data_IF_633685069653
#
_entry.id   IF_633685069653
#
_cell.length_a   1.000
_cell.length_b   1.000
_cell.length_c   1.000
_cell.angle_alpha   90.00
_cell.angle_beta   90.00
_cell.angle_gamma   90.00
#
_symmetry.space_group_name_H-M   'P 1'
#
loop_
_entity.id
_entity.type
_entity.pdbx_description
1 polymer ?
#
# COMPACT_ATOMS: atom_id res chain seq x y z
N UNK A 1 17.93 70.86 -81.25
CA UNK A 1 17.64 69.80 -81.46
C UNK A 1 17.85 68.27 -81.05
N UNK A 2 19.20 67.76 -80.81
CA UNK A 2 19.84 66.80 -80.27
C UNK A 2 20.29 67.13 -78.88
N UNK A 3 20.22 68.43 -78.32
CA UNK A 3 20.42 68.45 -76.81
C UNK A 3 19.08 68.24 -75.83
N UNK A 4 18.12 68.61 -76.66
CA UNK A 4 16.81 68.27 -76.32
C UNK A 4 16.34 67.10 -75.86
N UNK A 5 16.48 66.18 -76.99
CA UNK A 5 16.77 64.76 -76.96
C UNK A 5 17.20 64.11 -76.16
N UNK A 6 18.48 64.48 -75.55
CA UNK A 6 19.54 63.91 -74.74
C UNK A 6 18.97 64.38 -73.64
N UNK A 7 18.21 65.52 -72.94
CA UNK A 7 17.91 65.95 -71.36
C UNK A 7 16.54 65.02 -71.14
N UNK A 8 15.38 64.49 -72.54
CA UNK A 8 14.53 63.76 -72.25
C UNK A 8 14.65 62.30 -72.24
N UNK A 9 15.80 62.00 -72.51
CA UNK A 9 16.20 60.52 -72.67
C UNK A 9 16.95 60.17 -71.00
N UNK A 10 17.66 61.91 -70.91
CA UNK A 10 18.43 61.25 -69.23
C UNK A 10 17.30 61.43 -68.06
N UNK A 11 16.19 62.12 -68.41
CA UNK A 11 15.02 62.20 -67.44
C UNK A 11 14.15 60.73 -67.62
N UNK A 12 14.07 60.15 -68.87
CA UNK A 12 13.29 58.89 -68.71
C UNK A 12 13.99 57.86 -68.20
N UNK A 13 15.04 58.15 -68.35
CA UNK A 13 16.35 56.52 -67.70
C UNK A 13 16.28 57.21 -66.16
N UNK A 14 16.38 58.41 -65.86
CA UNK A 14 16.00 58.65 -63.98
C UNK A 14 14.66 58.19 -63.84
N UNK A 15 13.55 58.45 -64.49
CA UNK A 15 11.94 58.29 -63.68
C UNK A 15 11.76 56.16 -63.75
N UNK A 16 12.62 56.16 -64.87
CA UNK A 16 12.81 53.86 -64.77
C UNK A 16 13.73 53.69 -63.75
N UNK A 17 15.11 54.48 -63.76
CA UNK A 17 15.93 54.23 -62.41
C UNK A 17 15.52 53.55 -61.04
N UNK A 18 14.02 55.09 -61.22
CA UNK A 18 13.82 55.11 -59.76
C UNK A 18 12.88 54.61 -59.61
N UNK A 19 12.06 53.97 -60.21
CA UNK A 19 10.65 52.83 -60.40
C UNK A 19 11.33 51.30 -59.92
N UNK A 20 12.59 51.42 -61.06
CA UNK A 20 13.16 49.87 -60.46
C UNK A 20 13.28 49.79 -59.05
N UNK A 21 14.35 50.90 -58.58
CA UNK A 21 14.92 51.19 -56.89
C UNK A 21 14.01 51.11 -55.92
N UNK A 22 12.38 51.10 -56.64
CA UNK A 22 11.17 51.46 -55.30
C UNK A 22 10.57 49.97 -56.08
N UNK A 23 10.58 49.07 -56.67
CA UNK A 23 10.14 47.94 -56.87
C UNK A 23 10.55 47.08 -56.34
N UNK A 24 12.12 47.44 -56.49
CA UNK A 24 13.09 46.58 -55.82
C UNK A 24 12.84 45.93 -54.13
N UNK A 25 12.87 47.79 -53.63
CA UNK A 25 12.76 47.72 -51.92
C UNK A 25 11.32 47.00 -52.00
N UNK A 26 10.46 47.12 -52.47
CA UNK A 26 9.23 46.83 -51.96
C UNK A 26 8.93 45.18 -52.10
N UNK A 27 10.15 44.51 -53.19
CA UNK A 27 10.10 42.86 -53.47
C UNK A 27 11.01 42.54 -51.97
N UNK A 28 11.88 43.34 -51.77
CA UNK A 28 12.94 42.75 -50.31
C UNK A 28 11.93 42.66 -49.04
N UNK A 29 11.15 44.01 -49.21
CA UNK A 29 10.11 43.61 -47.75
C UNK A 29 8.95 42.81 -48.03
N UNK A 30 8.23 42.77 -49.15
CA UNK A 30 7.41 41.52 -49.02
C UNK A 30 8.23 40.03 -48.67
N UNK A 31 9.61 40.12 -49.15
CA UNK A 31 9.96 38.74 -49.24
C UNK A 31 10.95 38.49 -47.92
N UNK A 32 11.08 39.85 -47.39
CA UNK A 32 11.48 39.74 -45.50
C UNK A 32 9.44 39.72 -44.76
N UNK A 33 8.93 39.93 -45.33
CA UNK A 33 7.26 39.79 -44.05
C UNK A 33 7.38 38.54 -44.59
N UNK A 34 7.28 37.69 -45.72
CA UNK A 34 6.80 36.31 -46.12
C UNK A 34 7.93 35.13 -45.09
N UNK A 35 9.42 35.85 -45.57
CA UNK A 35 10.01 35.01 -44.33
C UNK A 35 9.37 34.68 -43.09
N UNK A 36 9.55 36.06 -42.34
CA UNK A 36 9.12 36.44 -41.02
C UNK A 36 8.10 35.69 -40.95
N UNK A 37 7.00 35.53 -41.71
CA UNK A 37 5.77 34.70 -41.67
C UNK A 37 6.13 33.23 -41.19
N UNK A 38 6.91 32.67 -42.41
CA UNK A 38 7.21 31.35 -42.72
C UNK A 38 7.99 31.27 -41.62
N UNK A 39 8.98 31.66 -40.79
CA UNK A 39 9.24 31.50 -39.81
C UNK A 39 8.49 31.15 -38.19
N UNK A 40 7.73 32.28 -38.52
CA UNK A 40 6.59 32.23 -36.98
C UNK A 40 5.38 31.06 -37.12
N UNK A 41 5.14 30.57 -38.14
CA UNK A 41 4.07 29.59 -38.57
C UNK A 41 4.91 28.29 -38.66
N UNK A 42 6.17 28.01 -38.79
CA UNK A 42 7.34 27.09 -38.24
C UNK A 42 7.48 26.46 -37.03
N UNK A 43 7.76 28.02 -36.00
CA UNK A 43 7.87 27.79 -35.20
C UNK A 43 6.44 27.47 -34.14
N UNK A 44 5.45 28.07 -34.53
CA UNK A 44 4.27 27.68 -34.12
C UNK A 44 3.81 26.13 -34.43
N UNK A 45 3.97 25.79 -35.51
CA UNK A 45 4.33 24.40 -35.61
C UNK A 45 4.33 23.67 -35.26
N UNK A 46 5.83 23.81 -34.95
CA UNK A 46 6.87 23.09 -34.50
C UNK A 46 6.59 22.84 -32.72
N UNK A 47 6.25 24.05 -32.02
CA UNK A 47 5.66 23.80 -30.66
C UNK A 47 4.47 23.08 -30.38
N UNK A 48 3.18 23.21 -31.67
CA UNK A 48 1.96 22.47 -31.36
C UNK A 48 2.66 20.56 -31.33
N UNK A 49 3.28 20.80 -32.48
CA UNK A 49 4.22 19.13 -32.55
C UNK A 49 4.59 18.70 -31.60
N UNK A 50 5.42 19.40 -31.00
CA UNK A 50 6.18 18.56 -29.59
C UNK A 50 5.06 18.50 -28.46
N UNK A 51 4.07 19.86 -28.46
CA UNK A 51 2.98 19.44 -27.35
C UNK A 51 2.18 17.54 -27.66
N UNK A 52 1.96 18.06 -29.08
CA UNK A 52 1.23 16.78 -29.13
C UNK A 52 1.74 15.37 -28.98
N UNK A 53 2.93 15.20 -29.54
CA UNK A 53 4.11 14.43 -29.00
C UNK A 53 4.05 14.07 -27.69
N UNK A 54 4.38 15.04 -26.56
CA UNK A 54 4.65 15.06 -25.30
C UNK A 54 3.21 14.08 -24.74
N UNK A 55 1.97 15.13 -24.98
CA UNK A 55 0.51 14.13 -24.66
C UNK A 55 0.69 12.80 -24.52
N UNK A 56 0.72 12.52 -26.32
CA UNK A 56 0.79 10.78 -26.75
C UNK A 56 1.36 10.22 -25.73
N UNK A 57 2.64 10.65 -25.52
CA UNK A 57 4.05 10.19 -24.71
C UNK A 57 3.19 9.90 -23.23
N UNK A 58 3.11 11.11 -22.84
CA UNK A 58 2.34 10.87 -21.18
C UNK A 58 1.59 10.12 -21.20
N UNK A 59 0.30 10.11 -21.75
CA UNK A 59 -0.81 9.33 -21.95
C UNK A 59 -0.73 7.67 -22.23
N UNK A 60 0.41 7.17 -22.58
CA UNK A 60 0.85 6.25 -23.11
C UNK A 60 1.43 5.54 -21.89
N UNK A 61 2.78 6.46 -21.45
CA UNK A 61 3.67 6.31 -19.98
C UNK A 61 2.55 6.02 -18.67
N UNK A 62 1.74 7.03 -18.45
CA UNK A 62 0.33 6.61 -17.80
C UNK A 62 -0.63 5.48 -17.72
N UNK A 63 -0.51 5.11 -18.82
CA UNK A 63 -1.70 4.22 -19.19
C UNK A 63 -0.76 2.63 -18.75
N UNK A 64 0.39 2.69 -18.94
CA UNK A 64 1.37 1.29 -18.76
C UNK A 64 2.18 1.42 -17.47
N UNK A 65 2.23 2.34 -16.46
CA UNK A 65 2.12 2.52 -14.97
C UNK A 65 1.16 2.41 -14.18
N UNK A 66 -0.33 2.25 -15.31
CA UNK A 66 -1.30 2.13 -14.47
C UNK A 66 -1.50 0.79 -14.19
N UNK A 67 -1.61 0.33 -15.35
CA UNK A 67 -1.66 -1.19 -15.67
C UNK A 67 -0.28 -2.00 -14.24
N UNK A 68 0.82 -2.07 -14.43
CA UNK A 68 1.60 -2.18 -14.02
C UNK A 68 1.74 -1.73 -12.07
N UNK A 69 1.21 -0.96 -12.19
CA UNK A 69 0.51 -0.55 -10.70
C UNK A 69 -0.48 -1.66 -10.45
N UNK A 70 -1.40 -1.77 -11.19
CA UNK A 70 -2.80 -2.52 -11.07
C UNK A 70 -2.11 -4.08 -10.90
N UNK A 71 -1.39 -4.70 -11.72
CA UNK A 71 -0.73 -5.69 -11.02
C UNK A 71 -0.10 -6.22 -10.04
N UNK A 72 0.95 -5.51 -9.78
CA UNK A 72 2.07 -4.97 -8.52
C UNK A 72 0.69 -5.45 -6.97
N UNK A 73 -0.31 -3.94 -7.25
CA UNK A 73 -1.35 -4.30 -6.47
C UNK A 73 -2.21 -5.64 -5.91
N UNK A 74 -2.30 -6.30 -6.93
CA UNK A 74 -2.83 -7.75 -6.91
C UNK A 74 -2.16 -8.82 -6.55
N UNK A 75 -1.25 -8.71 -6.63
CA UNK A 75 0.13 -9.75 -6.50
C UNK A 75 0.88 -9.06 -4.81
N UNK A 76 0.55 -8.11 -4.32
CA UNK A 76 1.07 -7.58 -2.93
C UNK A 76 -0.42 -8.32 -1.54
N UNK A 77 -1.42 -7.91 -2.62
CA UNK A 77 -2.46 -8.59 -1.81
C UNK A 77 -3.05 -9.37 -1.39
N UNK A 78 -2.07 -10.63 -2.02
CA UNK A 78 -2.14 -12.05 -2.37
C UNK A 78 -1.33 -12.00 -1.19
N UNK A 79 -0.11 -11.56 -0.92
CA UNK A 79 0.80 -12.00 -0.37
C UNK A 79 0.40 -11.60 1.00
N UNK A 80 -0.10 -10.16 1.35
CA UNK A 80 -0.50 -9.62 2.75
C UNK A 80 -1.34 -11.18 3.19
N UNK A 81 -2.63 -11.09 2.25
CA UNK A 81 -3.15 -12.60 2.73
C UNK A 81 -3.28 -13.57 2.65
N UNK A 82 -1.80 -13.84 2.28
CA UNK A 82 -1.30 -15.68 2.57
C UNK A 82 -0.78 -15.33 3.96
N UNK A 83 0.52 -13.70 4.07
CA UNK A 83 0.93 -13.82 5.13
C UNK A 83 0.05 -13.95 6.62
N UNK A 84 -1.24 -13.27 6.29
CA UNK A 84 -1.92 -13.11 7.34
C UNK A 84 -2.49 -14.17 7.63
N UNK A 85 -3.20 -15.07 6.55
CA UNK A 85 -3.30 -16.68 7.11
C UNK A 85 -2.51 -17.72 7.94
N UNK A 86 -1.21 -17.27 7.35
CA UNK A 86 -0.04 -18.05 7.79
C UNK A 86 -0.03 -18.10 9.39
N UNK A 87 -0.13 -16.65 9.51
CA UNK A 87 0.28 -16.17 11.08
C UNK A 87 -1.00 -16.63 12.28
N UNK A 88 -2.13 -16.33 10.88
CA UNK A 88 -3.53 -16.12 11.86
C UNK A 88 -3.89 -18.08 12.52
N UNK A 89 -3.06 -18.75 11.68
CA UNK A 89 -3.24 -20.21 11.50
C UNK A 89 -2.21 -21.28 13.15
N UNK A 90 -1.37 -20.78 13.15
CA UNK A 90 -0.26 -20.94 14.09
C UNK A 90 -0.58 -20.29 15.67
N UNK A 91 -1.71 -19.32 15.49
CA UNK A 91 -1.95 -18.57 16.58
C UNK A 91 -3.64 -19.10 17.51
N UNK A 92 -4.48 -18.67 16.03
CA UNK A 92 -5.66 -19.83 16.37
C UNK A 92 -5.45 -21.26 16.44
N UNK A 93 -4.82 -22.03 16.04
CA UNK A 93 -4.27 -23.44 16.17
C UNK A 93 -3.64 -23.69 17.88
N UNK A 94 -2.94 -22.48 17.83
CA UNK A 94 -2.61 -23.15 19.98
C UNK A 94 -3.66 -22.52 20.61
N UNK A 95 -4.43 -21.81 20.57
CA UNK A 95 -5.86 -21.29 20.94
C UNK A 95 -6.87 -22.48 21.16
N UNK A 96 -6.65 -23.05 20.44
CA UNK A 96 -8.01 -23.84 19.56
C UNK A 96 -7.20 -25.41 20.69
N UNK A 97 -6.21 -25.59 20.45
CA UNK A 97 -5.13 -26.63 21.36
C UNK A 97 -5.83 -26.62 22.54
N UNK A 98 -5.62 -25.71 23.22
CA UNK A 98 -5.08 -25.35 24.56
C UNK A 98 -6.90 -25.84 24.72
N UNK A 99 -7.79 -25.10 24.54
CA UNK A 99 -8.99 -25.85 25.26
C UNK A 99 -9.48 -27.27 24.63
N UNK A 100 -8.73 -27.89 23.96
CA UNK A 100 -8.91 -29.62 23.44
C UNK A 100 -8.09 -30.33 24.08
N UNK A 101 -6.95 -29.53 25.09
CA UNK A 101 -6.01 -30.49 25.56
C UNK A 101 -6.64 -31.52 26.74
N UNK A 102 -7.87 -31.30 27.21
CA UNK A 102 -8.62 -32.34 27.88
C UNK A 102 -8.65 -33.50 27.21
N UNK A 103 -8.96 -33.73 26.03
CA UNK A 103 -9.12 -34.69 25.25
C UNK A 103 -8.12 -35.06 25.08
N UNK A 104 -6.82 -34.93 24.47
CA UNK A 104 -5.40 -35.31 24.21
C UNK A 104 -4.94 -36.29 25.19
N UNK A 105 -3.88 -37.41 24.66
CA UNK A 105 -3.89 -38.47 25.49
C UNK A 105 -2.67 -38.38 26.59
N UNK A 106 -2.41 -37.37 26.60
CA UNK A 106 -1.21 -36.62 27.72
C UNK A 106 -1.96 -35.78 28.92
N UNK A 107 -3.33 -35.67 28.85
CA UNK A 107 -3.97 -35.07 30.12
C UNK A 107 -4.59 -36.28 30.90
N UNK A 108 -3.79 -36.28 32.21
CA UNK A 108 -3.93 -36.94 32.98
C UNK A 108 -5.13 -37.39 33.91
N UNK A 109 -6.14 -36.26 33.79
CA UNK A 109 -7.37 -36.43 34.53
C UNK A 109 -8.81 -36.46 33.77
N UNK A 110 -9.58 -37.11 34.38
CA UNK A 110 -11.05 -37.19 33.72
C UNK A 110 -11.50 -35.52 32.98
N UNK A 111 -11.66 -35.60 31.46
CA UNK A 111 -12.31 -34.17 31.49
C UNK A 111 -13.47 -33.83 31.73
N UNK A 112 -14.48 -34.52 32.18
CA UNK A 112 -15.43 -33.91 33.12
C UNK A 112 -15.16 -33.42 34.76
N UNK A 113 -13.76 -33.64 34.57
CA UNK A 113 -13.35 -32.96 36.32
C UNK A 113 -12.65 -32.01 35.78
N UNK A 114 -12.13 -31.66 34.58
CA UNK A 114 -11.53 -30.28 34.11
C UNK A 114 -12.74 -28.78 33.62
N UNK A 115 -12.15 -27.91 34.32
CA UNK A 115 -12.75 -26.77 34.28
C UNK A 115 -11.84 -25.34 33.50
N UNK A 116 -12.10 -25.28 32.30
CA UNK A 116 -11.53 -24.17 31.64
C UNK A 116 -11.37 -22.71 32.34
N UNK A 117 -10.88 -21.87 32.54
CA UNK A 117 -10.61 -20.60 33.17
C UNK A 117 -10.00 -19.54 32.34
N UNK A 118 -9.00 -20.01 31.51
CA UNK A 118 -8.11 -19.17 31.08
C UNK A 118 -7.26 -18.18 31.83
N UNK A 119 -6.67 -17.36 31.24
CA UNK A 119 -4.81 -16.84 32.01
C UNK A 119 -5.69 -15.74 32.95
N UNK A 120 -4.43 -16.28 34.36
CA UNK A 120 -3.55 -16.85 34.46
C UNK A 120 -3.47 -18.09 34.38
N UNK A 121 -3.87 -18.63 34.66
CA UNK A 121 -4.09 -20.41 34.69
C UNK A 121 -5.19 -20.83 33.79
N UNK A 122 -4.45 -21.67 32.85
CA UNK A 122 -5.76 -22.08 31.55
C UNK A 122 -7.03 -23.18 32.43
N UNK A 123 -6.42 -24.11 33.01
CA UNK A 123 -7.45 -25.09 33.87
C UNK A 123 -7.61 -25.20 35.32
N UNK A 124 -8.90 -25.67 35.89
CA UNK A 124 -8.94 -26.00 37.79
C UNK A 124 -9.52 -27.79 37.62
N UNK A 125 -8.67 -28.52 37.74
CA UNK A 125 -8.86 -29.68 38.07
C UNK A 125 -9.64 -30.25 38.74
N UNK A 126 -11.31 -30.75 39.12
CA UNK A 126 -11.64 -31.53 40.50
C UNK A 126 -11.64 -32.06 40.14
N UNK A 127 -10.71 -33.25 40.46
CA UNK A 127 -10.00 -34.65 40.14
C UNK A 127 -10.81 -35.93 41.48
N UNK A 128 -11.52 -36.63 40.57
CA UNK A 128 -12.51 -37.54 41.48
C UNK A 128 -13.75 -36.72 41.26
N UNK A 129 -14.57 -35.87 40.91
CA UNK A 129 -15.62 -35.02 41.09
C UNK A 129 -16.87 -35.51 40.45
N UNK A 130 -16.64 -36.25 39.16
CA UNK A 130 -17.59 -37.07 38.43
C UNK A 130 -17.97 -38.21 39.05
N UNK A 131 -16.97 -38.73 39.90
CA UNK A 131 -16.71 -39.96 40.32
C UNK A 131 -17.94 -39.93 41.88
N UNK A 132 -17.74 -38.59 42.26
CA UNK A 132 -18.49 -38.68 43.47
C UNK A 132 -17.43 -38.75 44.40
N UNK A 133 -15.98 -38.50 44.61
CA UNK A 133 -15.08 -38.51 45.57
C UNK A 133 -14.23 -37.74 45.01
N UNK A 134 -14.35 -36.02 45.75
CA UNK A 134 -13.06 -35.23 45.03
C UNK A 134 -11.73 -35.21 46.07
N UNK A 135 -10.95 -35.92 45.19
CA UNK A 135 -9.27 -36.09 46.02
C UNK A 135 -9.00 -35.07 45.86
N UNK A 136 -8.54 -33.84 45.06
CA UNK A 136 -7.42 -32.72 45.28
C UNK A 136 -8.24 -32.13 43.98
N UNK A 137 -7.76 -30.44 44.19
CA UNK A 137 -7.83 -29.65 43.31
C UNK A 137 -6.69 -29.17 42.65
N UNK A 138 -6.42 -29.36 41.15
CA UNK A 138 -5.42 -29.01 40.33
C UNK A 138 -5.26 -28.13 39.57
N UNK A 139 -4.48 -26.91 39.69
CA UNK A 139 -4.36 -26.15 38.69
C UNK A 139 -3.29 -26.06 37.48
N UNK A 140 -4.36 -25.98 36.60
CA UNK A 140 -3.20 -26.55 35.05
C UNK A 140 -3.04 -25.77 33.99
N UNK A 141 -1.51 -25.03 33.61
CA UNK A 141 -1.65 -24.53 32.43
C UNK A 141 -0.95 -25.02 31.72
N UNK A 142 -1.12 -24.56 30.09
CA UNK A 142 -1.21 -25.68 28.81
C UNK A 142 -0.41 -24.92 28.34
N UNK A 143 1.29 -25.24 27.84
CA UNK A 143 1.90 -24.71 27.07
C UNK A 143 2.32 -25.38 25.95
N UNK A 144 1.67 -24.93 24.69
CA UNK A 144 1.44 -25.44 23.32
C UNK A 144 3.11 -25.13 22.26
N UNK A 145 4.23 -26.12 22.87
CA UNK A 145 5.56 -26.22 22.53
C UNK A 145 6.67 -26.67 23.39
N UNK A 146 8.03 -26.71 22.43
CA UNK A 146 9.22 -27.34 23.08
C UNK A 146 9.70 -26.14 24.22
N UNK A 147 9.34 -24.92 24.64
CA UNK A 147 9.89 -24.19 25.73
C UNK A 147 8.45 -23.40 25.93
N UNK A 148 7.83 -24.14 26.93
CA UNK A 148 6.52 -23.52 27.49
C UNK A 148 7.11 -22.96 29.09
N UNK A 149 7.61 -21.95 29.19
CA UNK A 149 8.17 -21.07 30.42
C UNK A 149 6.72 -20.60 30.88
N UNK A 150 6.85 -20.88 32.17
CA UNK A 150 5.23 -19.82 32.54
C UNK A 150 5.80 -18.19 32.14
N UNK A 151 4.83 -17.43 32.24
CA UNK A 151 4.95 -15.99 32.30
C UNK A 151 5.13 -15.40 33.77
N UNK A 152 5.24 -14.06 33.99
CA UNK A 152 5.00 -13.93 35.27
C UNK A 152 4.06 -14.30 35.95
N UNK A 153 2.94 -13.70 35.58
CA UNK A 153 1.69 -13.74 36.10
C UNK A 153 0.56 -15.04 36.63
N UNK A 154 1.55 -16.11 35.51
CA UNK A 154 1.39 -17.69 35.92
C UNK A 154 2.45 -17.98 37.12
N UNK A 155 3.68 -17.63 36.67
CA UNK A 155 4.59 -17.42 38.07
C UNK A 155 4.10 -17.62 39.27
N UNK A 156 3.45 -16.49 39.38
CA UNK A 156 2.63 -15.86 40.68
C UNK A 156 1.94 -16.88 41.12
N UNK A 157 1.16 -17.27 40.19
CA UNK A 157 -0.11 -17.92 40.37
C UNK A 157 0.77 -19.40 41.00
N UNK A 158 1.55 -20.36 39.97
CA UNK A 158 1.80 -21.30 40.83
C UNK A 158 2.45 -20.90 42.29
N UNK A 159 3.58 -20.47 42.32
CA UNK A 159 4.25 -20.14 43.78
C UNK A 159 3.41 -19.95 44.73
N UNK A 160 2.22 -19.01 45.04
CA UNK A 160 0.91 -19.02 45.60
C UNK A 160 0.69 -20.24 46.13
N UNK A 161 0.20 -21.15 44.84
CA UNK A 161 0.02 -22.38 44.91
C UNK A 161 0.37 -23.58 45.98
N UNK A 162 1.95 -23.40 45.51
CA UNK A 162 2.94 -24.11 46.16
C UNK A 162 3.21 -24.01 47.57
N UNK A 163 2.89 -22.66 47.78
CA UNK A 163 3.36 -22.10 49.31
C UNK A 163 1.70 -22.75 50.36
N UNK A 164 0.93 -23.11 49.25
CA UNK A 164 -0.37 -23.55 50.43
C UNK A 164 -1.28 -22.26 50.28
N UNK A 165 -0.81 -21.18 49.84
CA UNK A 165 -1.92 -19.58 50.10
C UNK A 165 -3.05 -20.08 49.02
N UNK A 166 -3.69 -20.86 49.30
CA UNK A 166 -5.16 -21.67 48.70
C UNK A 166 -6.18 -21.62 49.37
N UNK A 167 -7.46 -20.42 49.15
CA UNK A 167 -8.58 -20.74 50.87
C UNK A 167 -9.81 -20.61 50.09
N UNK A 168 -10.82 -21.32 50.46
CA UNK A 168 -11.95 -21.50 50.50
C UNK A 168 -12.53 -20.60 50.94
N UNK A 169 -13.47 -19.76 50.38
CA UNK A 169 -14.41 -18.46 50.90
C UNK A 169 -15.73 -18.82 50.12
N UNK A 170 -17.01 -18.55 51.09
CA UNK A 170 -18.35 -18.70 50.70
C UNK A 170 -18.42 -17.09 50.99
N UNK A 171 -18.71 -16.72 50.50
CA UNK A 171 -19.58 -15.09 50.26
C UNK A 171 -20.78 -15.22 49.92
N UNK A 172 -21.88 -15.07 50.60
CA UNK A 172 -23.45 -14.58 50.29
C UNK A 172 -23.78 -13.57 50.20
N UNK A 173 -24.09 -13.17 48.97
CA UNK A 173 -24.64 -11.71 48.49
C UNK A 173 -26.11 -11.81 48.60
N UNK A 174 -26.52 -11.02 49.36
CA UNK A 174 -28.17 -11.09 49.45
C UNK A 174 -28.12 -10.00 48.54
N UNK A 175 -28.91 -9.89 47.09
CA UNK A 175 -29.13 -9.04 46.39
C UNK A 175 -30.89 -8.78 47.10
N UNK A 176 -31.19 -7.82 47.03
CA UNK A 176 -32.33 -7.17 47.26
C UNK A 176 -33.30 -7.42 45.62
#
# INVERSE_FOLDING_TARGET
MMIVIIVILVIVVFILARNLLKMSREIQELKGTAESRAMKMFEDWKKNEWELQRKVLEANLKREYEVKFQEWKMEEEKRIREDAINKSKSVIMGQVTEHLIPFFPEFRYNPKDARFIGTPVDFVVFDGLSEGNLRRIVFVEVKTGKTGNLNTRERQVRDVVEKREVYWEKLHYRGE
#
